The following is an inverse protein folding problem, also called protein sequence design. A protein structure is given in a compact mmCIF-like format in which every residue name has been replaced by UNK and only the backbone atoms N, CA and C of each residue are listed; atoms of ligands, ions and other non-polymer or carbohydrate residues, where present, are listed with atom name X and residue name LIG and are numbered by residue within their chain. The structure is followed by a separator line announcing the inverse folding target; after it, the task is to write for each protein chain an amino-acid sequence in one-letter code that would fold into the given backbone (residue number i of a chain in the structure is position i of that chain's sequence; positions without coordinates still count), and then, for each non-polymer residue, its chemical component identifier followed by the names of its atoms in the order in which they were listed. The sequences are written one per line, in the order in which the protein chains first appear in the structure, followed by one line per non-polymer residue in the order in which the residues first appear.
data_IF_364512342262
#
_entry.id   IF_364512342262
#
_cell.length_a   1.000
_cell.length_b   1.000
_cell.length_c   1.000
_cell.angle_alpha   90.00
_cell.angle_beta   90.00
_cell.angle_gamma   90.00
#
_symmetry.space_group_name_H-M   'P 1'
#
loop_
_entity.id
_entity.type
_entity.pdbx_description
1 polymer ?
#
# COMPACT_ATOMS: atom_id res chain seq x y z
N UNK A 1 7.34 12.58 -26.50
CA UNK A 1 7.82 11.64 -27.38
C UNK A 1 9.15 10.69 -26.78
N UNK A 2 9.33 11.27 -25.60
CA UNK A 2 10.74 10.23 -24.45
C UNK A 2 10.18 8.80 -23.94
N UNK A 3 9.48 9.12 -23.42
CA UNK A 3 8.78 8.34 -22.57
C UNK A 3 8.16 6.83 -22.89
N UNK A 4 7.30 7.21 -23.56
CA UNK A 4 6.61 5.79 -24.15
C UNK A 4 8.03 4.57 -25.63
N UNK A 5 8.68 5.43 -25.74
CA UNK A 5 9.80 4.56 -26.73
C UNK A 5 10.99 4.33 -25.22
N UNK A 6 11.07 4.51 -23.95
CA UNK A 6 11.68 4.34 -22.95
C UNK A 6 11.18 3.07 -22.16
N UNK A 7 9.69 3.18 -22.10
CA UNK A 7 8.45 2.18 -21.36
C UNK A 7 8.84 0.68 -22.26
N UNK A 8 8.81 1.05 -23.59
CA UNK A 8 8.80 -0.31 -24.44
C UNK A 8 9.74 -1.14 -24.62
N UNK A 9 11.06 -0.03 -24.42
CA UNK A 9 12.61 -0.75 -24.07
C UNK A 9 12.67 -1.09 -23.03
N UNK A 10 12.21 -1.03 -21.71
CA UNK A 10 12.28 -1.40 -20.57
C UNK A 10 11.35 -2.92 -20.37
N UNK A 11 9.94 -2.71 -21.32
CA UNK A 11 9.62 -3.79 -21.04
C UNK A 11 9.82 -4.81 -21.87
N UNK A 12 10.50 -4.10 -22.76
CA UNK A 12 11.76 -5.73 -23.64
C UNK A 12 12.28 -6.74 -23.07
N UNK A 13 11.77 -7.93 -23.01
CA UNK A 13 12.49 -9.48 -21.99
C UNK A 13 11.88 -9.54 -20.73
N UNK A 14 10.59 -8.77 -20.03
CA UNK A 14 10.39 -8.92 -19.11
C UNK A 14 8.48 -9.34 -19.93
N UNK A 15 8.28 -10.61 -19.27
CA UNK A 15 6.77 -11.38 -19.19
C UNK A 15 6.30 -10.96 -17.72
N UNK A 16 4.50 -11.21 -17.57
CA UNK A 16 3.86 -11.35 -16.60
C UNK A 16 3.81 -10.05 -16.12
N UNK A 17 4.07 -8.89 -16.71
CA UNK A 17 4.24 -7.06 -15.63
C UNK A 17 2.20 -6.85 -15.45
N UNK A 18 2.55 -6.83 -14.38
CA UNK A 18 1.08 -5.86 -13.66
C UNK A 18 1.14 -4.69 -13.34
N UNK A 19 0.56 -4.16 -14.56
CA UNK A 19 0.32 -2.35 -13.89
C UNK A 19 -0.57 -2.06 -12.83
N UNK A 20 -0.31 -1.37 -11.77
CA UNK A 20 -1.21 -0.55 -10.98
C UNK A 20 -1.65 0.42 -11.04
N UNK A 21 -2.58 1.25 -11.12
CA UNK A 21 -2.70 2.81 -10.97
C UNK A 21 -2.16 3.41 -9.96
N UNK A 22 -1.31 4.70 -10.19
CA UNK A 22 -0.45 5.30 -9.20
C UNK A 22 -2.06 5.93 -8.14
N UNK A 23 -1.86 5.60 -6.92
CA UNK A 23 -2.61 6.19 -6.16
C UNK A 23 -2.00 7.21 -5.32
N UNK A 24 -2.31 8.42 -4.91
CA UNK A 24 -1.50 9.25 -4.46
C UNK A 24 -1.98 9.36 -3.02
N UNK A 25 -1.55 7.99 -2.32
CA UNK A 25 -1.79 8.09 -0.55
C UNK A 25 0.07 7.80 0.07
N UNK A 26 0.09 7.54 0.86
CA UNK A 26 1.17 7.26 2.36
C UNK A 26 1.13 5.78 2.19
N UNK A 27 2.48 5.30 1.88
CA UNK A 27 3.33 3.98 2.03
C UNK A 27 3.14 3.90 3.43
N UNK A 28 3.06 2.14 3.64
CA UNK A 28 2.51 1.86 5.20
C UNK A 28 3.26 0.24 5.04
N UNK A 29 3.74 0.07 6.82
CA UNK A 29 4.15 -1.61 6.58
C UNK A 29 3.50 -2.24 7.87
N UNK A 30 2.65 -3.15 7.62
CA UNK A 30 1.67 -3.85 8.99
C UNK A 30 2.40 -4.96 9.00
N UNK A 31 2.55 -5.28 10.26
CA UNK A 31 3.52 -6.63 10.76
C UNK A 31 2.86 -7.13 11.79
N UNK A 32 2.48 -8.24 11.37
CA UNK A 32 1.29 -9.24 12.19
C UNK A 32 2.11 -10.54 12.73
N UNK A 33 1.42 -10.54 13.64
CA UNK A 33 2.41 -11.81 15.17
C UNK A 33 1.38 -12.75 15.45
N UNK A 34 1.40 -14.10 14.51
CA UNK A 34 0.07 -14.76 15.35
C UNK A 34 -1.03 -14.18 14.94
N UNK A 35 -0.93 -13.87 13.80
CA UNK A 35 -2.56 -13.36 13.34
C UNK A 35 -2.74 -11.82 13.58
N UNK A 36 -2.22 -10.76 14.76
CA UNK A 36 -2.40 -10.06 15.47
C UNK A 36 -1.70 -9.07 14.97
N UNK A 37 -2.11 -8.02 14.95
CA UNK A 37 -1.57 -6.47 14.21
C UNK A 37 -0.84 -5.70 15.54
N UNK A 38 0.73 -5.73 15.59
CA UNK A 38 1.53 -5.15 16.47
C UNK A 38 1.88 -4.56 15.88
N UNK A 39 2.04 -3.61 14.71
CA UNK A 39 2.92 -2.75 14.26
C UNK A 39 1.92 -2.25 12.71
N UNK A 40 2.17 -0.68 12.41
CA UNK A 40 1.50 -0.17 11.33
C UNK A 40 2.91 0.81 11.21
N UNK A 41 3.36 1.04 10.44
CA UNK A 41 4.32 1.85 10.18
C UNK A 41 4.01 2.68 8.63
N UNK A 42 4.52 4.09 8.68
CA UNK A 42 3.81 4.94 8.23
C UNK A 42 5.50 5.20 7.45
N UNK A 43 5.76 5.43 6.06
CA UNK A 43 6.75 5.98 5.06
C UNK A 43 7.01 7.40 5.32
N UNK A 44 5.96 8.27 5.44
CA UNK A 44 6.28 9.69 5.50
C UNK A 44 7.05 10.26 4.09
N UNK A 45 7.45 11.38 4.48
CA UNK A 45 8.21 12.28 3.55
C UNK A 45 9.51 11.63 3.14
N UNK A 46 9.80 10.04 3.77
CA UNK A 46 11.74 9.25 3.12
C UNK A 46 12.21 10.02 4.10
N UNK A 47 12.13 10.54 5.83
CA UNK A 47 12.86 10.11 6.61
C UNK A 47 12.73 9.83 7.94
N UNK A 48 11.64 9.64 8.01
CA UNK A 48 11.25 8.95 9.58
C UNK A 48 9.86 8.20 9.12
N UNK A 49 10.13 7.29 10.17
CA UNK A 49 8.90 6.26 9.60
C UNK A 49 8.24 5.97 11.19
N UNK A 50 6.81 7.03 11.26
CA UNK A 50 5.87 7.29 11.84
C UNK A 50 5.71 5.89 12.45
N UNK A 51 5.32 5.31 13.61
CA UNK A 51 4.43 4.50 14.42
C UNK A 51 2.82 4.93 14.78
N UNK A 52 2.11 3.85 13.56
CA UNK A 52 0.71 4.39 13.97
C UNK A 52 -0.27 3.41 14.13
N UNK A 53 0.07 2.48 15.33
CA UNK A 53 -0.89 1.19 15.69
C UNK A 53 -1.99 1.92 16.32
N UNK A 54 -2.01 2.51 17.16
CA UNK A 54 -2.82 3.49 17.47
C UNK A 54 -4.08 3.72 16.60
N UNK A 55 -3.90 4.43 15.35
CA UNK A 55 -4.28 5.12 14.59
C UNK A 55 -5.38 3.95 13.56
N UNK A 56 -4.50 2.48 13.93
CA UNK A 56 -5.18 1.54 12.97
C UNK A 56 -6.44 0.98 13.38
N UNK A 57 -6.92 1.31 14.49
CA UNK A 57 -8.64 0.95 15.57
C UNK A 57 -9.63 1.69 14.44
N UNK A 58 -8.83 3.03 14.02
CA UNK A 58 -9.76 4.49 13.31
C UNK A 58 -9.87 3.97 11.56
N UNK A 59 -9.31 3.03 11.30
CA UNK A 59 -8.77 2.39 9.91
C UNK A 59 -9.79 1.14 9.41
N UNK A 60 -11.00 1.51 9.23
CA UNK A 60 -11.43 0.00 8.68
C UNK A 60 -11.24 -0.93 8.01
N UNK A 61 -10.42 -0.36 6.95
CA UNK A 61 -9.54 -1.54 5.96
C UNK A 61 -8.46 -2.22 6.49
N UNK A 62 -7.92 -1.93 7.43
CA UNK A 62 -6.66 -2.72 8.45
C UNK A 62 -7.37 -3.70 9.40
N UNK A 63 -7.63 -5.14 9.06
CA UNK A 63 -7.63 -5.61 10.17
C UNK A 63 -6.61 -5.83 11.27
N UNK A 64 -7.09 -5.96 12.39
CA UNK A 64 -6.47 -5.97 13.91
C UNK A 64 -6.10 -7.50 13.59
N UNK A 65 -6.95 -8.41 13.34
CA UNK A 65 -6.62 -10.16 13.25
C UNK A 65 -6.60 -10.30 11.40
N UNK A 66 -5.72 -11.58 11.54
CA UNK A 66 -5.45 -12.37 10.18
C UNK A 66 -5.43 -13.56 10.65
N UNK A 67 -6.35 -14.42 9.51
CA UNK A 67 -6.18 -15.51 9.74
C UNK A 67 -4.79 -15.77 9.05
N UNK A 68 -3.68 -16.65 9.69
CA UNK A 68 -2.67 -17.44 9.29
C UNK A 68 -1.80 -18.28 10.28
N UNK A 69 -1.32 -18.92 9.63
CA UNK A 69 -0.74 -20.37 10.21
C UNK A 69 0.93 -19.66 10.75
N UNK A 70 1.36 -18.57 10.23
CA UNK A 70 2.56 -18.06 10.11
C UNK A 70 2.60 -17.38 11.56
N UNK A 71 4.13 -17.48 12.25
CA UNK A 71 4.35 -16.74 13.32
C UNK A 71 4.49 -14.92 13.03
N UNK A 72 5.07 -14.51 12.00
CA UNK A 72 5.16 -13.54 11.45
C UNK A 72 4.17 -13.75 10.02
N UNK A 73 3.67 -11.97 9.89
CA UNK A 73 3.04 -11.72 8.40
C UNK A 73 3.76 -9.96 7.97
N UNK A 74 4.35 -9.63 6.96
CA UNK A 74 4.21 -8.32 6.73
C UNK A 74 4.04 -8.21 5.73
N UNK A 75 2.77 -7.24 5.62
CA UNK A 75 2.00 -6.52 4.26
C UNK A 75 2.45 -5.02 3.87
N UNK A 76 3.08 -4.77 3.03
CA UNK A 76 3.37 -3.45 2.39
C UNK A 76 1.86 -2.91 1.64
N UNK A 77 1.47 -1.29 1.47
CA UNK A 77 1.06 -1.02 0.40
C UNK A 77 0.67 0.39 0.80
N UNK A 78 -0.02 0.77 0.52
CA UNK A 78 -0.60 2.43 0.26
C UNK A 78 -1.78 2.78 1.14
N UNK A 79 -2.47 3.76 1.75
CA UNK A 79 -3.24 4.09 2.64
C UNK A 79 -3.39 5.18 2.05
N UNK A 80 -4.61 5.35 0.80
CA UNK A 80 -5.53 6.52 0.67
C UNK A 80 -6.80 6.61 0.72
N UNK A 81 -6.60 7.86 0.48
CA UNK A 81 -8.37 8.72 0.20
C UNK A 81 -9.55 7.91 -0.46
N UNK A 82 -10.78 7.31 -0.53
CA UNK A 82 -11.45 6.60 -1.44
C UNK A 82 -12.68 7.72 -1.97
N UNK A 83 -12.32 8.55 -2.65
CA UNK A 83 -12.91 9.54 -3.32
C UNK A 83 -14.01 9.40 -4.08
N UNK A 84 -15.64 8.68 -3.52
CA UNK A 84 -16.49 7.73 -3.89
C UNK A 84 -17.50 9.41 -4.78
N UNK A 85 -16.76 9.69 -4.99
CA UNK A 85 -17.96 11.64 -5.69
C UNK A 85 -17.52 11.91 -6.63
N UNK A 86 -16.62 11.40 -7.60
CA UNK A 86 -16.84 12.11 -8.64
C UNK A 86 -17.73 12.04 -9.36
N UNK A 87 -18.49 13.08 -9.63
CA UNK A 87 -19.90 13.75 -10.43
C UNK A 87 -19.00 13.94 -11.47
N UNK A 88 -18.58 13.48 -13.03
CA UNK A 88 -18.31 13.95 -14.05
C UNK A 88 -19.61 14.73 -14.54
N UNK A 89 -20.20 16.12 -14.12
CA UNK A 89 -20.23 16.83 -15.08
C UNK A 89 -20.50 16.64 -16.51
N UNK A 90 -21.87 16.47 -16.89
CA UNK A 90 -21.53 16.12 -18.54
C UNK A 90 -22.14 17.41 -19.28
#
# INVERSE_FOLDING_TARGET
MRDKLALAYWMQGRHDLWVQPKVDGIAVSLVYRHGRLVSLLSRGDGLRGEEWLAKAAWIPAIPLQIETGLEEVVLQGELYLSMTGHQQGG
#
